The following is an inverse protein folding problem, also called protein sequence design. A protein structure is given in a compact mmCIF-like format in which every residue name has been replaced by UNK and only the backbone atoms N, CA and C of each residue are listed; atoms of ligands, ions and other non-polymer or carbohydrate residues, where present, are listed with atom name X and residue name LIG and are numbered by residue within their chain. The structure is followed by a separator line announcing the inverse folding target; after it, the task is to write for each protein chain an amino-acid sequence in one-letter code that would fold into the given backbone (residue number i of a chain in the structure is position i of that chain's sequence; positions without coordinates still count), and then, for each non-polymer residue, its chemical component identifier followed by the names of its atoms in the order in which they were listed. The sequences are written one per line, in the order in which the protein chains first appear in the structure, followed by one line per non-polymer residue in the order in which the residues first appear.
data_IF_767219084132
#
_entry.id   IF_767219084132
#
_cell.length_a   1.000
_cell.length_b   1.000
_cell.length_c   1.000
_cell.angle_alpha   90.00
_cell.angle_beta   90.00
_cell.angle_gamma   90.00
#
_symmetry.space_group_name_H-M   'P 1'
#
loop_
_entity.id
_entity.type
_entity.pdbx_description
1 polymer ?
#
# COMPACT_ATOMS: atom_id res chain seq x y z
N UNK A 1 85.41 33.75 15.36
CA UNK A 1 84.40 33.51 14.30
C UNK A 1 84.02 34.74 13.95
N UNK A 2 83.69 34.96 12.84
CA UNK A 2 83.29 36.39 12.08
C UNK A 2 81.94 36.24 12.40
N UNK A 3 80.92 37.09 12.06
CA UNK A 3 79.73 37.49 11.89
C UNK A 3 79.10 36.84 10.79
N UNK A 4 80.06 36.86 9.64
CA UNK A 4 79.51 36.06 8.06
C UNK A 4 79.51 34.51 8.17
N UNK A 5 80.41 34.34 8.95
CA UNK A 5 80.27 32.38 9.38
C UNK A 5 79.32 32.01 10.05
N UNK A 6 78.41 32.89 10.85
CA UNK A 6 77.23 32.48 11.87
C UNK A 6 75.96 32.31 10.69
N UNK A 7 76.10 33.58 9.72
CA UNK A 7 75.08 33.46 9.00
C UNK A 7 75.14 32.29 8.05
N UNK A 8 76.50 31.93 7.52
CA UNK A 8 76.00 31.12 6.40
C UNK A 8 76.28 29.50 6.99
N UNK A 9 76.27 29.26 8.46
CA UNK A 9 76.17 28.51 9.11
C UNK A 9 74.37 27.83 9.61
N UNK A 10 73.83 28.96 9.85
CA UNK A 10 72.11 29.84 9.90
C UNK A 10 72.02 28.86 8.28
N UNK A 11 71.93 29.58 7.37
CA UNK A 11 71.76 29.40 6.06
C UNK A 11 71.72 27.78 5.48
N UNK A 12 72.74 27.66 5.83
CA UNK A 12 72.61 25.94 5.16
C UNK A 12 71.82 24.89 6.17
N UNK A 13 71.95 25.31 7.63
CA UNK A 13 71.08 24.18 8.46
C UNK A 13 69.64 24.76 8.16
N UNK A 14 69.22 26.00 8.03
CA UNK A 14 67.65 26.42 7.41
C UNK A 14 67.22 25.62 6.37
N UNK A 15 68.34 25.82 5.37
CA UNK A 15 68.00 24.72 4.08
C UNK A 15 67.98 23.22 3.81
N UNK A 16 68.46 22.80 5.15
CA UNK A 16 68.92 21.17 5.10
C UNK A 16 67.23 21.17 5.97
N UNK A 17 67.08 22.01 7.18
CA UNK A 17 65.46 21.35 7.93
C UNK A 17 64.20 21.62 6.41
N UNK A 18 64.48 22.63 5.58
CA UNK A 18 63.33 22.66 4.17
C UNK A 18 63.51 21.45 3.56
N UNK A 19 64.56 20.92 3.31
CA UNK A 19 65.15 19.90 2.67
C UNK A 19 64.00 18.38 2.95
N UNK A 20 64.57 18.41 4.26
CA UNK A 20 63.97 17.25 4.88
C UNK A 20 62.64 17.22 5.07
N UNK A 21 61.69 18.69 5.73
CA UNK A 21 60.20 18.86 5.44
C UNK A 21 59.61 18.01 3.90
N UNK A 22 60.64 18.65 2.92
CA UNK A 22 59.90 17.92 1.78
C UNK A 22 60.00 16.87 1.38
N UNK A 23 60.68 16.02 2.05
CA UNK A 23 61.31 14.40 1.56
C UNK A 23 59.92 13.89 2.25
N UNK A 24 59.80 14.82 3.39
CA UNK A 24 58.77 13.87 4.80
C UNK A 24 57.06 13.92 4.41
N UNK A 25 56.96 14.99 4.03
CA UNK A 25 56.01 15.81 2.76
C UNK A 25 55.44 14.92 1.45
N UNK A 26 56.86 14.21 0.66
CA UNK A 26 56.20 13.94 -0.54
C UNK A 26 56.24 12.32 -0.06
N UNK A 27 56.95 11.44 1.05
CA UNK A 27 56.70 10.40 1.69
C UNK A 27 55.19 9.90 2.09
N UNK A 28 55.00 11.06 2.81
CA UNK A 28 53.25 11.29 3.09
C UNK A 28 52.25 11.05 2.35
N UNK A 29 52.46 12.17 1.11
CA UNK A 29 51.75 12.36 0.49
C UNK A 29 51.51 10.85 -0.78
N UNK A 30 52.84 10.35 -0.91
CA UNK A 30 52.71 9.02 -1.22
C UNK A 30 52.47 7.78 -0.66
N UNK A 31 52.23 7.44 0.78
CA UNK A 31 51.14 6.96 1.18
C UNK A 31 50.04 7.09 1.73
N UNK A 32 49.34 8.94 1.56
CA UNK A 32 48.48 8.92 1.15
C UNK A 32 47.31 9.06 0.15
N UNK A 33 48.20 8.16 -0.99
CA UNK A 33 47.30 8.70 -2.32
C UNK A 33 46.52 7.47 -2.63
N UNK A 34 45.23 7.10 -1.97
CA UNK A 34 44.53 5.99 -2.52
C UNK A 34 44.94 5.26 -3.88
N UNK A 35 44.70 4.01 -4.39
CA UNK A 35 44.45 3.59 -5.11
C UNK A 35 43.47 4.29 -6.08
N UNK A 36 44.13 4.82 -7.45
CA UNK A 36 43.00 5.31 -8.31
C UNK A 36 42.27 4.23 -8.64
N UNK A 37 41.33 3.39 -8.23
CA UNK A 37 40.45 2.54 -8.62
C UNK A 37 39.53 2.74 -9.86
N UNK A 38 40.22 3.68 -10.68
CA UNK A 38 39.80 3.47 -12.48
C UNK A 38 39.38 2.41 -13.27
N UNK A 39 38.04 2.12 -12.72
CA UNK A 39 37.86 1.04 -13.40
C UNK A 39 36.07 0.93 -12.81
N UNK A 40 35.24 1.36 -13.79
CA UNK A 40 33.46 1.36 -12.91
C UNK A 40 33.65 -0.43 -13.63
N UNK A 41 33.67 -1.29 -12.69
CA UNK A 41 33.80 -2.50 -12.90
C UNK A 41 32.63 -3.12 -13.63
N UNK A 42 32.85 -3.73 -14.70
CA UNK A 42 31.70 -3.97 -15.96
C UNK A 42 30.42 -4.60 -14.98
N UNK A 43 30.65 -5.32 -13.82
CA UNK A 43 29.83 -5.70 -12.96
C UNK A 43 28.57 -4.48 -12.24
N UNK A 44 29.22 -3.84 -11.51
CA UNK A 44 28.06 -2.28 -11.92
C UNK A 44 27.08 -1.73 -13.25
N UNK A 45 27.96 -1.49 -13.68
CA UNK A 45 26.62 -1.20 -15.13
C UNK A 45 26.12 -2.35 -15.38
N UNK A 46 26.56 -3.97 -15.47
CA UNK A 46 25.56 -5.26 -15.72
C UNK A 46 23.97 -4.64 -14.24
N UNK A 47 24.82 -4.78 -13.09
CA UNK A 47 23.63 -3.67 -12.05
C UNK A 47 22.80 -3.40 -12.29
N UNK A 48 23.60 -1.96 -12.79
CA UNK A 48 22.54 -0.91 -13.12
C UNK A 48 21.67 -1.32 -14.68
N UNK A 49 22.01 -1.75 -15.31
CA UNK A 49 21.06 -2.47 -16.84
C UNK A 49 20.02 -3.15 -16.19
N UNK A 50 20.34 -4.24 -15.31
CA UNK A 50 19.10 -5.01 -14.90
C UNK A 50 18.61 -4.16 -13.74
N UNK A 51 19.08 -3.36 -13.61
CA UNK A 51 18.32 -2.30 -12.38
C UNK A 51 16.92 -1.60 -13.25
N UNK A 52 17.43 -1.48 -14.08
CA UNK A 52 17.03 -0.36 -15.08
C UNK A 52 15.52 -1.07 -15.86
N UNK A 53 16.16 -2.75 -16.10
CA UNK A 53 15.34 -3.34 -16.62
C UNK A 53 14.39 -3.72 -16.39
N UNK A 54 14.72 -4.27 -14.41
CA UNK A 54 13.20 -4.27 -13.68
C UNK A 54 12.59 -3.21 -13.43
N UNK A 55 12.89 -1.59 -12.88
CA UNK A 55 12.24 -0.76 -12.83
C UNK A 55 11.09 -0.70 -14.44
N UNK A 56 12.07 -0.44 -15.78
CA UNK A 56 11.08 -0.66 -16.53
C UNK A 56 9.72 -1.40 -16.99
N UNK A 57 10.30 -2.68 -16.45
CA UNK A 57 9.30 -3.88 -16.28
C UNK A 57 8.26 -3.54 -14.90
N UNK A 58 8.14 -2.81 -14.26
CA UNK A 58 7.78 -2.95 -13.11
C UNK A 58 6.53 -1.76 -13.31
N UNK A 59 7.22 -0.68 -14.04
CA UNK A 59 6.37 0.45 -14.45
C UNK A 59 5.35 0.25 -15.67
N UNK A 60 5.87 -0.92 -16.85
CA UNK A 60 4.32 -1.24 -17.70
C UNK A 60 3.99 -2.44 -17.10
N UNK A 61 4.11 -3.42 -16.71
CA UNK A 61 3.53 -4.92 -16.38
C UNK A 61 2.43 -4.49 -15.37
N UNK A 62 2.95 -3.53 -14.14
CA UNK A 62 2.35 -2.74 -12.71
C UNK A 62 1.89 -4.30 -12.43
N UNK A 63 2.54 -5.48 -11.87
CA UNK A 63 2.17 -6.42 -11.09
C UNK A 63 1.14 -6.17 -10.35
N UNK A 64 -0.01 -6.74 -10.18
CA UNK A 64 -0.96 -6.79 -9.20
C UNK A 64 -0.10 -7.70 -7.35
N UNK A 65 0.32 -8.42 -7.65
CA UNK A 65 1.19 -8.31 -6.75
C UNK A 65 1.82 -6.94 -5.41
N UNK A 66 2.14 -6.14 -6.54
CA UNK A 66 3.29 -4.67 -5.70
C UNK A 66 1.97 -3.84 -5.79
N UNK A 67 1.58 -3.64 -6.80
CA UNK A 67 -0.18 -2.69 -7.07
C UNK A 67 -1.18 -2.31 -6.45
N UNK A 68 -1.41 -3.75 -6.47
CA UNK A 68 -2.98 -4.29 -6.51
C UNK A 68 -2.84 -5.60 -5.58
N UNK A 69 -2.11 -5.87 -4.74
CA UNK A 69 -2.24 -7.10 -4.07
C UNK A 69 -4.02 -7.58 -3.64
N UNK A 70 -4.13 -8.46 -4.20
CA UNK A 70 -5.46 -8.99 -4.28
C UNK A 70 -5.41 -9.30 -2.93
N UNK A 71 -6.38 -8.50 -1.87
CA UNK A 71 -7.16 -8.25 -0.45
C UNK A 71 -8.05 -9.76 -1.22
N UNK A 72 -7.81 -10.87 -1.33
CA UNK A 72 -8.71 -12.07 -1.44
C UNK A 72 -8.54 -12.84 -0.04
N UNK A 73 -8.26 -11.95 1.18
CA UNK A 73 -8.22 -12.91 2.29
C UNK A 73 -9.97 -13.36 1.85
N UNK A 74 -10.21 -14.98 2.14
CA UNK A 74 -11.40 -15.52 2.22
C UNK A 74 -12.43 -14.74 3.35
N UNK A 75 -13.14 -14.19 2.66
CA UNK A 75 -13.80 -13.55 3.06
C UNK A 75 -14.94 -14.55 4.09
N UNK A 76 -14.46 -14.41 5.85
CA UNK A 76 -15.05 -15.30 6.48
C UNK A 76 -16.74 -15.70 6.62
N UNK A 77 -17.15 -16.93 6.33
CA UNK A 77 -18.73 -17.21 6.38
C UNK A 77 -19.53 -15.91 7.11
N UNK A 78 -18.94 -15.55 8.58
CA UNK A 78 -19.68 -14.39 9.17
C UNK A 78 -19.34 -12.37 8.21
N UNK A 79 -18.35 -12.76 7.99
CA UNK A 79 -17.79 -11.14 7.07
C UNK A 79 -18.83 -11.80 5.51
N UNK A 80 -19.32 -12.46 5.03
CA UNK A 80 -19.70 -12.63 4.11
C UNK A 80 -21.21 -12.43 4.60
N UNK A 81 -21.63 -12.82 5.20
CA UNK A 81 -23.06 -12.78 5.63
C UNK A 81 -23.66 -11.17 6.44
N UNK A 82 -22.45 -10.71 6.99
CA UNK A 82 -22.91 -9.17 7.51
C UNK A 82 -22.75 -8.40 6.22
N UNK A 83 -21.80 -8.60 5.23
CA UNK A 83 -21.95 -7.77 4.10
C UNK A 83 -23.22 -8.15 3.02
N UNK A 84 -23.49 -9.39 3.23
CA UNK A 84 -25.18 -9.20 2.35
C UNK A 84 -26.32 -8.71 2.98
N UNK A 85 -26.28 -8.58 4.50
CA UNK A 85 -26.82 -7.97 5.40
C UNK A 85 -26.68 -6.31 5.38
N UNK A 86 -25.77 -5.92 5.29
CA UNK A 86 -25.51 -4.64 5.33
C UNK A 86 -25.91 -4.49 3.34
N UNK A 87 -25.67 -4.78 2.45
CA UNK A 87 -26.34 -4.46 1.05
C UNK A 87 -27.80 -4.31 1.21
N UNK A 88 -28.50 -5.74 1.68
CA UNK A 88 -30.10 -5.41 1.49
C UNK A 88 -30.86 -4.25 2.36
N UNK A 89 -30.28 -3.97 3.33
CA UNK A 89 -30.15 -2.20 4.28
C UNK A 89 -29.66 -1.10 3.64
N UNK A 90 -28.74 -1.18 2.77
CA UNK A 90 -28.56 -0.46 1.21
C UNK A 90 -29.84 -0.13 0.16
N UNK A 91 -30.32 -1.10 -0.03
CA UNK A 91 -31.64 -1.69 -0.64
C UNK A 91 -32.89 -1.01 -0.44
N UNK A 92 -33.07 -1.11 1.12
CA UNK A 92 -34.25 -0.83 1.51
C UNK A 92 -34.25 1.04 1.48
N UNK A 93 -32.89 1.14 2.08
CA UNK A 93 -32.84 2.61 2.03
C UNK A 93 -33.30 3.80 1.08
N UNK A 94 -32.67 2.73 -0.33
CA UNK A 94 -33.07 3.18 -1.97
C UNK A 94 -34.78 3.30 -1.89
N UNK A 95 -35.34 1.84 -1.67
CA UNK A 95 -36.99 1.76 -1.89
C UNK A 95 -37.17 2.92 -0.85
N UNK A 96 -37.21 3.19 0.27
CA UNK A 96 -37.54 3.98 1.35
C UNK A 96 -37.54 5.54 0.63
N UNK A 97 -36.18 6.00 0.14
CA UNK A 97 -35.91 7.49 -0.61
C UNK A 97 -36.68 7.38 -1.71
N UNK A 98 -36.75 6.43 -2.79
CA UNK A 98 -37.98 6.73 -3.54
C UNK A 98 -39.51 7.07 -3.32
N UNK A 99 -39.65 5.97 -2.37
CA UNK A 99 -41.07 6.24 -1.59
C UNK A 99 -41.57 7.76 -1.15
N UNK A 100 -40.64 8.10 -0.73
CA UNK A 100 -40.37 9.53 0.49
C UNK A 100 -40.76 10.42 -0.90
N UNK A 101 -40.15 10.16 -2.20
CA UNK A 101 -39.74 11.22 -3.31
C UNK A 101 -41.20 11.13 -4.32
N UNK A 102 -41.15 10.14 -4.51
CA UNK A 102 -42.62 9.87 -5.57
C UNK A 102 -43.71 9.53 -4.42
N UNK A 103 -43.99 9.32 -3.94
CA UNK A 103 -44.72 8.76 -2.99
C UNK A 103 -45.91 7.36 -3.02
N UNK A 104 -44.61 6.73 -3.84
CA UNK A 104 -45.09 4.99 -4.54
C UNK A 104 -44.19 4.34 -4.45
N UNK A 105 -44.31 3.08 -4.38
CA UNK A 105 -42.99 1.92 -4.15
C UNK A 105 -43.07 1.27 -5.51
N UNK A 106 -41.82 1.41 -6.11
CA UNK A 106 -40.45 1.25 -7.03
C UNK A 106 -41.59 0.19 -7.79
N UNK A 107 -41.90 -0.33 -8.93
CA UNK A 107 -42.36 -1.81 -9.28
C UNK A 107 -41.13 -2.43 -9.80
N UNK A 108 -40.10 -1.47 -9.62
CA UNK A 108 -38.53 -2.34 -9.69
C UNK A 108 -37.32 -2.37 -9.18
N UNK A 109 -36.74 -2.94 -8.53
CA UNK A 109 -35.27 -2.08 -8.10
C UNK A 109 -34.31 -1.05 -9.21
N UNK A 110 -34.67 -1.63 -10.23
CA UNK A 110 -33.99 -0.71 -11.30
C UNK A 110 -34.68 1.00 -11.02
N UNK A 111 -35.95 1.26 -10.79
CA UNK A 111 -36.87 2.55 -10.65
C UNK A 111 -36.01 2.74 -9.40
N UNK A 112 -35.72 2.67 -8.32
CA UNK A 112 -35.23 2.78 -6.91
C UNK A 112 -33.22 3.11 -7.26
N UNK A 113 -32.91 2.72 -8.12
CA UNK A 113 -31.33 3.31 -9.32
C UNK A 113 -30.78 2.37 -9.67
N UNK A 114 -29.35 2.10 -9.22
CA UNK A 114 -28.49 0.62 -9.98
C UNK A 114 -28.48 -0.52 -9.18
N UNK A 115 -28.56 -1.54 -9.52
CA UNK A 115 -28.81 -2.43 -9.12
C UNK A 115 -27.77 -3.09 -8.39
N UNK A 116 -27.46 -3.83 -7.64
CA UNK A 116 -26.74 -5.09 -7.63
C UNK A 116 -26.78 -6.18 -7.64
N UNK A 117 -25.98 -7.47 -8.37
CA UNK A 117 -26.68 -8.27 -9.36
C UNK A 117 -27.00 -9.91 -8.40
N UNK A 118 -28.08 -9.25 -7.02
CA UNK A 118 -28.21 -10.28 -6.37
C UNK A 118 -29.37 -10.17 -5.26
N UNK A 119 -29.63 -8.88 -5.61
CA UNK A 119 -31.07 -8.47 -4.71
C UNK A 119 -32.49 -8.91 -5.42
N UNK A 120 -33.26 -10.38 -4.81
CA UNK A 120 -34.91 -9.83 -5.71
C UNK A 120 -35.85 -9.28 -4.74
N UNK A 121 -36.62 -8.09 -4.93
CA UNK A 121 -37.32 -7.53 -4.71
C UNK A 121 -38.73 -7.83 -5.29
N UNK A 122 -39.96 -7.96 -4.26
CA UNK A 122 -41.08 -8.52 -4.43
C UNK A 122 -41.94 -7.28 -3.54
N UNK A 123 -43.35 -6.96 -4.24
CA UNK A 123 -44.30 -6.23 -3.65
C UNK A 123 -44.60 -7.11 -3.24
N UNK A 124 -45.72 -6.84 -1.70
CA UNK A 124 -46.38 -7.88 -1.30
C UNK A 124 -47.83 -7.28 -0.43
N UNK A 125 -49.09 -7.05 -0.31
CA UNK A 125 -50.50 -6.88 -0.08
C UNK A 125 -50.28 -5.64 1.11
N UNK A 126 -48.93 -5.77 2.32
CA UNK A 126 -48.75 -4.84 3.19
C UNK A 126 -47.72 -4.02 3.18
N UNK A 127 -46.53 -4.45 1.80
CA UNK A 127 -45.22 -3.65 1.40
C UNK A 127 -44.56 -4.20 0.58
N UNK A 128 -43.40 -4.48 1.06
CA UNK A 128 -42.31 -5.27 0.01
C UNK A 128 -41.14 -5.95 1.15
N UNK A 129 -40.63 -7.09 0.44
CA UNK A 129 -39.62 -7.93 1.03
C UNK A 129 -38.59 -7.79 -0.33
N UNK A 130 -37.17 -7.39 0.13
CA UNK A 130 -35.92 -7.48 -0.08
C UNK A 130 -35.15 -9.29 -0.15
N UNK A 131 -34.78 -9.97 -1.07
CA UNK A 131 -34.01 -11.55 -0.66
C UNK A 131 -33.01 -11.30 -0.98
N UNK A 132 -32.31 -11.80 -0.51
CA UNK A 132 -30.52 -12.14 -1.08
C UNK A 132 -30.54 -13.62 -0.63
N UNK A 133 -29.72 -14.21 -1.57
CA UNK A 133 -29.26 -15.58 -0.90
C UNK A 133 -27.58 -15.34 -0.79
N UNK A 134 -26.93 -15.74 0.43
CA UNK A 134 -26.14 -15.46 0.99
C UNK A 134 -25.06 -16.90 1.53
N UNK A 135 -24.36 -17.40 0.72
CA UNK A 135 -23.73 -18.87 1.57
C UNK A 135 -24.59 -20.00 1.94
N UNK A 136 -25.37 -19.58 1.04
CA UNK A 136 -26.47 -21.15 1.09
C UNK A 136 -28.01 -20.57 1.74
N UNK A 137 -27.89 -19.76 2.52
CA UNK A 137 -29.01 -19.13 3.46
C UNK A 137 -29.67 -17.83 2.61
N UNK A 138 -30.91 -18.07 2.89
CA UNK A 138 -31.86 -16.87 2.16
C UNK A 138 -32.13 -16.41 3.21
N UNK A 139 -31.83 -14.73 2.96
CA UNK A 139 -31.96 -13.43 3.61
C UNK A 139 -33.02 -12.68 3.26
N UNK A 140 -34.00 -12.62 4.18
CA UNK A 140 -35.53 -11.66 3.71
C UNK A 140 -35.40 -10.50 4.86
N UNK A 141 -35.30 -9.37 4.35
CA UNK A 141 -35.53 -7.92 4.45
C UNK A 141 -36.87 -7.62 4.47
N UNK A 142 -37.79 -7.18 5.37
CA UNK A 142 -39.32 -6.60 5.19
C UNK A 142 -39.07 -5.46 5.56
N UNK A 143 -40.18 -4.40 5.26
CA UNK A 143 -40.32 -2.78 5.54
C UNK A 143 -40.69 -3.13 6.68
N UNK A 144 -41.38 -4.00 7.71
CA UNK A 144 -41.72 -4.20 9.25
C UNK A 144 -40.48 -4.42 9.94
N UNK A 145 -39.18 -5.36 9.34
CA UNK A 145 -38.57 -5.07 10.47
C UNK A 145 -37.81 -4.35 10.91
N UNK A 146 -36.84 -4.44 11.96
CA UNK A 146 -35.69 -3.11 12.63
C UNK A 146 -34.87 -3.24 11.60
N UNK A 147 -34.34 -2.44 11.36
CA UNK A 147 -33.05 -2.37 10.52
C UNK A 147 -31.72 -2.50 11.76
N UNK A 148 -31.66 -2.09 12.88
CA UNK A 148 -31.11 -2.27 13.94
C UNK A 148 -30.52 -3.57 14.30
N UNK A 149 -31.82 -4.57 14.58
CA UNK A 149 -31.92 -5.71 15.00
C UNK A 149 -31.38 -6.46 13.96
N UNK A 150 -31.39 -6.14 12.20
CA UNK A 150 -31.02 -6.87 11.34
C UNK A 150 -29.54 -6.88 11.29
N UNK A 151 -28.60 -5.77 11.27
CA UNK A 151 -27.75 -5.95 11.36
C UNK A 151 -27.00 -5.92 12.58
N UNK A 152 -27.55 -6.00 13.48
CA UNK A 152 -26.71 -6.07 15.29
C UNK A 152 -26.52 -7.75 15.21
N UNK A 153 -27.41 -8.52 14.57
CA UNK A 153 -27.08 -10.03 14.72
C UNK A 153 -25.61 -10.59 13.96
N UNK A 154 -25.49 -9.47 13.25
CA UNK A 154 -24.15 -10.46 12.47
C UNK A 154 -22.68 -10.10 13.43
N UNK A 155 -22.80 -9.46 14.20
CA UNK A 155 -21.23 -8.77 15.42
C UNK A 155 -21.22 -9.72 16.60
N UNK A 156 -22.20 -11.13 16.92
CA UNK A 156 -22.38 -11.84 17.71
C UNK A 156 -21.89 -13.24 16.99
N UNK A 157 -21.10 -13.70 16.82
CA UNK A 157 -20.27 -14.61 16.02
C UNK A 157 -20.15 -15.35 17.82
N UNK A 158 -20.82 -16.85 17.52
CA UNK A 158 -21.30 -17.31 19.10
C UNK A 158 -19.72 -18.14 19.16
N UNK A 159 -18.44 -17.79 20.52
CA UNK A 159 -17.62 -18.55 20.92
C UNK A 159 -18.01 -19.73 20.38
N UNK A 160 -16.66 -20.85 19.40
CA UNK A 160 -16.77 -22.22 19.55
C UNK A 160 -16.07 -22.85 20.91
N UNK A 161 -17.17 -23.77 20.66
CA UNK A 161 -16.73 -24.23 22.10
C UNK A 161 -15.35 -25.56 21.32
N UNK A 162 -14.31 -25.32 22.33
CA UNK A 162 -13.48 -26.20 22.18
C UNK A 162 -13.97 -28.08 22.22
N UNK A 163 -13.69 -28.54 20.77
CA UNK A 163 -13.56 -30.41 20.83
C UNK A 163 -12.81 -30.59 21.93
#
# INVERSE_FOLDING_TARGET
MTPENRRKDLADALHAVAEAQRAEAAETQRRQQPPRRNGTQPATIFIGILAACVLGWLWTARPAAIFAPELTAPLTPAAAEARSRFALYLERARVDAYRRSVGRLPSSLEQAGPVEDSVTFRITDGGYVLERRASGALMQLTDQMNSDSFLGTAAVAPPRKPQ
#
